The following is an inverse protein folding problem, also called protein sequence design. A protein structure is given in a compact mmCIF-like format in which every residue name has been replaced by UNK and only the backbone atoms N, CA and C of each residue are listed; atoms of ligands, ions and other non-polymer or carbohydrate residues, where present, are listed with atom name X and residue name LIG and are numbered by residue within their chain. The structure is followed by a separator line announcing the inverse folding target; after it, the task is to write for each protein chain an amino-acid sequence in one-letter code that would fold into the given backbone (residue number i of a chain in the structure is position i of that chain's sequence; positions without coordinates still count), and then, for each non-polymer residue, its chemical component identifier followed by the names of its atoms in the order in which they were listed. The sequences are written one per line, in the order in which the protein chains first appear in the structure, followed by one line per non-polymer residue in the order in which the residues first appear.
data_IF_977035424551
#
_entry.id   IF_977035424551
#
_cell.length_a   1.000
_cell.length_b   1.000
_cell.length_c   1.000
_cell.angle_alpha   90.00
_cell.angle_beta   90.00
_cell.angle_gamma   90.00
#
_symmetry.space_group_name_H-M   'P 1'
#
loop_
_entity.id
_entity.type
_entity.pdbx_description
1 polymer ?
#
# COMPACT_ATOMS: atom_id res chain seq x y z
N UNK A 1 -10.40 18.90 12.15
CA UNK A 1 -9.51 18.07 13.24
C UNK A 1 -10.46 18.11 14.49
N UNK A 2 -10.47 16.80 15.56
CA UNK A 2 -11.34 16.45 16.56
C UNK A 2 -10.71 17.67 17.89
N UNK A 3 -9.24 17.66 17.89
CA UNK A 3 -9.03 18.81 19.01
C UNK A 3 -9.68 20.17 19.16
N UNK A 4 -9.72 21.11 17.81
CA UNK A 4 -10.07 22.19 17.16
C UNK A 4 -11.20 22.35 17.38
N UNK A 5 -12.26 21.07 17.63
CA UNK A 5 -13.33 21.58 17.89
C UNK A 5 -13.89 21.16 19.38
N UNK A 6 -13.09 20.00 19.95
CA UNK A 6 -13.35 20.33 21.20
C UNK A 6 -12.97 21.12 22.34
N UNK A 7 -11.76 21.74 21.76
CA UNK A 7 -11.10 23.40 22.38
C UNK A 7 -12.16 24.33 22.33
N UNK A 8 -12.93 24.42 21.24
CA UNK A 8 -13.55 25.74 20.72
C UNK A 8 -14.68 25.48 21.70
N UNK A 9 -15.60 23.48 21.45
CA UNK A 9 -16.51 23.96 22.71
C UNK A 9 -16.38 23.33 24.06
N UNK A 10 -15.45 23.39 24.98
CA UNK A 10 -14.41 23.65 26.18
C UNK A 10 -14.78 25.37 26.26
N UNK A 11 -14.13 25.90 24.95
CA UNK A 11 -13.99 27.84 25.74
C UNK A 11 -15.63 27.95 25.90
N UNK A 12 -16.30 27.46 24.64
CA UNK A 12 -18.07 28.36 24.70
C UNK A 12 -19.01 28.06 25.91
N UNK A 13 -18.57 26.59 26.60
CA UNK A 13 -18.67 26.07 27.87
C UNK A 13 -18.83 27.08 28.48
N UNK A 14 -17.21 27.37 28.94
CA UNK A 14 -16.88 28.49 29.92
C UNK A 14 -17.19 29.52 30.38
N UNK A 15 -17.22 30.63 28.92
CA UNK A 15 -17.66 31.84 28.53
C UNK A 15 -19.14 31.64 29.20
N UNK A 16 -20.05 30.56 28.28
CA UNK A 16 -21.47 30.50 28.50
C UNK A 16 -21.95 30.67 30.71
N UNK A 17 -20.59 30.51 31.39
CA UNK A 17 -20.65 30.35 32.65
C UNK A 17 -20.36 31.56 32.87
N UNK A 18 -19.50 32.35 32.19
CA UNK A 18 -18.88 33.68 32.28
C UNK A 18 -19.43 34.99 32.01
N UNK A 19 -20.39 35.19 32.91
CA UNK A 19 -21.79 36.20 31.59
C UNK A 19 -20.87 37.71 31.82
N UNK A 20 -20.05 38.14 30.92
CA UNK A 20 -19.96 39.53 30.70
C UNK A 20 -19.40 39.66 29.52
N UNK A 21 -20.10 40.73 28.52
CA UNK A 21 -20.41 41.31 26.99
C UNK A 21 -18.63 41.98 26.61
N UNK A 22 -18.10 42.10 27.19
CA UNK A 22 -16.88 42.62 26.19
C UNK A 22 -15.68 41.85 26.28
N UNK A 23 -15.31 41.14 27.75
CA UNK A 23 -14.36 40.33 28.26
C UNK A 23 -14.71 39.30 26.96
N UNK A 24 -15.80 38.61 26.64
CA UNK A 24 -16.26 37.61 25.36
C UNK A 24 -15.66 37.84 24.38
N UNK A 25 -15.88 39.30 23.52
CA UNK A 25 -15.22 39.02 22.50
C UNK A 25 -13.92 39.43 22.21
N UNK A 26 -13.10 39.60 23.32
CA UNK A 26 -11.48 39.85 23.24
C UNK A 26 -11.42 38.07 23.54
N UNK A 27 -11.67 37.23 24.73
CA UNK A 27 -11.00 36.13 24.73
C UNK A 27 -11.75 35.48 23.09
N UNK A 28 -12.97 35.65 22.87
CA UNK A 28 -13.02 35.03 21.19
C UNK A 28 -12.08 35.37 20.07
N UNK A 29 -12.05 36.54 20.11
CA UNK A 29 -10.36 36.69 19.44
C UNK A 29 -9.34 35.99 19.13
N UNK A 30 -8.81 35.88 20.88
CA UNK A 30 -7.52 35.42 21.38
C UNK A 30 -7.91 33.79 20.45
N UNK A 31 -8.71 33.23 21.42
CA UNK A 31 -9.11 31.50 21.05
C UNK A 31 -8.87 31.61 19.26
N UNK A 32 -9.78 31.89 18.45
CA UNK A 32 -9.52 32.18 16.93
C UNK A 32 -7.89 32.53 16.65
N UNK A 33 -7.18 33.26 17.48
CA UNK A 33 -5.78 33.40 16.72
C UNK A 33 -5.23 32.01 17.31
N UNK A 34 -4.87 31.45 18.58
CA UNK A 34 -4.36 30.80 19.07
C UNK A 34 -5.13 29.42 18.37
N UNK A 35 -6.07 29.18 17.91
CA UNK A 35 -6.34 27.65 17.27
C UNK A 35 -5.68 27.73 15.71
N UNK A 36 -5.97 28.96 14.91
CA UNK A 36 -5.33 29.29 13.98
C UNK A 36 -3.51 28.94 14.02
N UNK A 37 -3.05 29.26 15.00
CA UNK A 37 -1.80 29.05 15.40
C UNK A 37 -1.51 27.75 15.40
N UNK A 38 -2.04 27.20 16.25
CA UNK A 38 -2.24 25.58 16.08
C UNK A 38 -2.64 24.93 14.91
N UNK A 39 -3.63 25.64 14.00
CA UNK A 39 -3.64 24.60 12.79
C UNK A 39 -2.93 24.50 11.67
N UNK A 40 -2.18 25.84 12.09
CA UNK A 40 -0.49 25.98 11.37
C UNK A 40 0.34 25.31 12.10
N UNK A 41 0.34 24.48 12.64
CA UNK A 41 1.72 23.46 13.30
C UNK A 41 2.61 24.84 14.55
N UNK A 42 1.94 26.31 14.68
CA UNK A 42 2.81 26.54 15.74
C UNK A 42 2.36 26.57 17.19
N UNK A 43 3.37 26.91 18.08
CA UNK A 43 2.89 27.27 19.52
C UNK A 43 1.77 28.23 19.70
N UNK A 44 0.55 28.23 20.36
CA UNK A 44 -0.87 28.88 20.55
C UNK A 44 0.13 29.76 21.57
N UNK A 45 0.60 30.90 21.44
CA UNK A 45 0.53 32.73 22.50
C UNK A 45 -0.83 32.70 22.65
N UNK A 46 -0.95 32.29 24.11
CA UNK A 46 -2.09 32.55 25.07
C UNK A 46 -1.85 33.36 26.38
N UNK A 47 -1.94 34.57 26.68
CA UNK A 47 -2.03 34.64 28.49
C UNK A 47 -3.64 34.76 29.38
N UNK A 48 -4.41 33.87 28.54
CA UNK A 48 -5.67 34.17 28.83
C UNK A 48 -5.76 32.52 29.60
N UNK A 49 -6.07 32.18 30.49
CA UNK A 49 -6.01 31.26 31.23
C UNK A 49 -7.10 30.15 31.40
N UNK A 50 -8.43 30.89 30.75
CA UNK A 50 -9.29 30.28 29.98
C UNK A 50 -9.46 29.63 29.12
N UNK A 51 -8.29 29.93 28.06
CA UNK A 51 -7.56 29.56 26.69
C UNK A 51 -6.71 28.61 26.80
N UNK A 52 -5.73 28.29 27.93
CA UNK A 52 -5.19 27.27 28.26
C UNK A 52 -5.87 26.28 28.95
N UNK A 53 -6.63 26.53 29.94
CA UNK A 53 -7.24 25.04 30.23
C UNK A 53 -7.98 24.38 29.51
N UNK A 54 -8.59 25.26 28.28
CA UNK A 54 -9.37 24.58 27.36
C UNK A 54 -8.70 23.84 26.22
N UNK A 55 -7.41 24.56 25.97
CA UNK A 55 -6.31 23.72 24.97
C UNK A 55 -6.16 22.79 26.04
N UNK A 56 -5.57 22.49 27.97
CA UNK A 56 -5.21 21.56 28.29
C UNK A 56 -6.54 20.13 27.93
N UNK A 57 -7.57 21.04 28.27
CA UNK A 57 -8.41 19.62 28.33
C UNK A 57 -8.93 18.81 26.60
N UNK A 58 -8.30 19.91 25.42
CA UNK A 58 -8.56 19.52 24.39
C UNK A 58 -7.34 18.46 23.87
N UNK A 59 -6.08 18.83 24.48
CA UNK A 59 -4.71 18.30 24.48
C UNK A 59 -5.06 16.47 25.60
N UNK A 60 -5.38 16.63 26.76
CA UNK A 60 -5.88 15.51 26.97
C UNK A 60 -7.18 14.63 26.71
N UNK A 61 -8.01 15.38 25.99
CA UNK A 61 -9.04 14.40 24.72
C UNK A 61 -8.73 13.59 23.59
N UNK A 62 -7.47 14.34 23.07
CA UNK A 62 -6.54 13.38 22.10
C UNK A 62 -5.69 12.66 22.34
N UNK A 63 -5.43 12.82 23.65
CA UNK A 63 -3.92 12.07 23.76
C UNK A 63 -2.82 12.62 23.36
N UNK A 64 -2.87 14.19 23.61
CA UNK A 64 -1.60 14.90 23.29
C UNK A 64 -0.31 14.61 23.96
N UNK A 65 0.97 14.26 23.17
CA UNK A 65 2.50 14.12 23.56
C UNK A 65 2.32 15.71 24.88
N UNK A 66 2.40 16.63 24.25
CA UNK A 66 2.33 17.87 25.13
C UNK A 66 0.76 18.59 25.68
N UNK A 67 0.93 18.60 27.04
CA UNK A 67 -0.11 19.18 27.65
C UNK A 67 -0.82 19.91 27.35
N UNK A 68 -0.73 20.77 26.74
CA UNK A 68 -0.97 22.68 26.25
C UNK A 68 -1.16 22.88 24.75
N UNK A 69 -0.57 21.94 23.83
CA UNK A 69 -0.87 21.82 22.51
C UNK A 69 -1.35 20.61 21.67
N UNK A 70 -1.60 20.66 20.46
CA UNK A 70 -1.52 19.56 19.82
C UNK A 70 -0.58 18.54 19.59
N UNK A 71 0.12 18.04 19.89
CA UNK A 71 1.16 17.17 19.31
C UNK A 71 0.71 15.19 19.42
N UNK A 72 1.15 15.15 18.01
CA UNK A 72 0.64 13.99 17.92
C UNK A 72 1.79 13.23 16.58
N UNK A 73 3.13 12.20 17.37
CA UNK A 73 4.73 11.85 17.11
C UNK A 73 3.70 10.47 17.61
N UNK A 74 3.94 9.66 15.93
CA UNK A 74 4.19 7.85 16.60
C UNK A 74 5.40 7.36 16.39
N UNK A 75 5.96 6.66 17.09
CA UNK A 75 7.19 6.25 17.54
C UNK A 75 6.72 4.99 17.10
N UNK A 76 7.41 4.44 15.74
CA UNK A 76 7.75 2.98 15.21
C UNK A 76 8.18 1.95 16.28
N UNK A 77 9.07 2.55 17.36
CA UNK A 77 9.91 1.68 17.92
C UNK A 77 9.49 1.72 19.45
N UNK A 78 7.94 1.72 19.54
CA UNK A 78 7.34 1.91 20.71
C UNK A 78 7.13 0.31 21.52
N UNK A 79 7.46 -0.56 20.41
CA UNK A 79 6.91 -2.01 20.92
C UNK A 79 8.26 -2.79 20.91
N UNK A 80 9.00 -2.11 20.47
CA UNK A 80 10.49 -3.18 19.82
C UNK A 80 11.39 -3.13 21.18
N UNK A 81 11.56 -4.61 21.15
CA UNK A 81 12.23 -4.86 22.41
C UNK A 81 13.81 -4.82 22.56
N UNK A 82 14.25 -4.32 21.20
CA UNK A 82 15.45 -4.44 20.96
C UNK A 82 15.85 -2.70 20.88
N UNK A 83 15.16 -1.74 21.25
CA UNK A 83 15.53 -0.56 20.81
C UNK A 83 15.47 -0.04 22.40
N UNK A 84 16.74 0.48 22.47
CA UNK A 84 16.76 1.36 24.06
C UNK A 84 16.27 3.18 23.66
N UNK A 85 15.30 2.71 24.51
CA UNK A 85 14.38 4.58 24.79
C UNK A 85 15.62 5.47 25.73
N UNK A 86 15.31 6.95 24.99
CA UNK A 86 15.64 8.08 26.38
C UNK A 86 14.98 7.79 27.58
N UNK A 87 16.02 8.36 28.63
CA UNK A 87 15.33 8.47 29.31
C UNK A 87 14.23 9.81 30.06
N UNK A 88 13.31 9.25 29.84
CA UNK A 88 12.15 10.24 30.33
C UNK A 88 10.92 10.15 29.46
N UNK A 89 11.13 9.75 28.52
CA UNK A 89 10.56 9.12 27.70
C UNK A 89 9.02 8.28 28.06
N UNK A 90 7.70 9.05 27.74
CA UNK A 90 6.34 8.35 28.16
C UNK A 90 5.75 7.35 27.47
N UNK A 91 6.93 6.12 27.33
CA UNK A 91 6.15 4.94 26.07
C UNK A 91 5.10 4.26 26.50
N UNK A 92 4.04 4.71 27.49
CA UNK A 92 2.62 4.36 27.68
C UNK A 92 2.02 5.08 26.42
N UNK A 93 2.09 6.72 27.03
CA UNK A 93 1.71 7.15 26.18
C UNK A 93 1.70 6.94 24.34
N UNK A 94 2.87 6.98 24.12
CA UNK A 94 3.39 6.92 22.67
C UNK A 94 2.89 5.55 22.29
N UNK A 95 2.90 4.47 22.56
CA UNK A 95 1.90 2.67 22.28
C UNK A 95 0.66 3.23 22.58
N UNK A 96 0.02 4.07 23.10
CA UNK A 96 -1.60 4.65 23.12
C UNK A 96 -1.49 4.99 21.92
N UNK A 97 -0.88 5.85 21.63
CA UNK A 97 -1.20 6.79 20.35
C UNK A 97 -0.97 5.72 18.96
N UNK A 98 -0.32 4.83 18.94
CA UNK A 98 0.34 3.85 17.92
C UNK A 98 -0.84 2.90 17.39
N UNK A 99 -1.80 2.39 19.02
CA UNK A 99 -2.86 1.33 19.01
C UNK A 99 -4.02 2.31 18.43
N UNK A 100 -4.48 3.68 19.18
CA UNK A 100 -5.35 4.16 18.04
C UNK A 100 -5.35 4.58 16.63
N UNK A 101 -4.53 4.88 16.52
CA UNK A 101 -3.86 4.97 14.99
C UNK A 101 -4.14 3.55 13.90
N UNK A 102 -3.64 2.59 14.53
CA UNK A 102 -4.00 1.12 14.29
C UNK A 102 -5.21 0.99 14.25
N UNK A 103 -6.19 1.01 15.23
CA UNK A 103 -7.51 1.15 15.43
C UNK A 103 -8.47 2.16 14.44
N UNK A 104 -7.96 3.30 14.21
CA UNK A 104 -8.73 3.66 13.46
C UNK A 104 -8.31 3.61 12.10
N UNK A 105 -7.59 3.28 11.82
CA UNK A 105 -6.90 2.63 10.69
C UNK A 105 -7.80 1.42 10.02
N UNK A 106 -7.81 0.55 10.93
CA UNK A 106 -8.73 -1.12 10.45
C UNK A 106 -10.33 -0.30 10.82
N UNK A 107 -10.99 0.13 11.46
CA UNK A 107 -12.10 0.40 11.87
C UNK A 107 -12.95 1.42 11.07
N UNK A 108 -12.24 2.58 10.72
CA UNK A 108 -12.89 3.81 10.27
C UNK A 108 -11.88 3.79 8.59
N UNK A 109 -10.60 4.19 8.76
CA UNK A 109 -10.23 4.59 7.21
C UNK A 109 -10.22 3.14 6.20
N UNK A 110 -9.64 1.76 6.90
CA UNK A 110 -10.30 1.04 5.89
C UNK A 110 -11.25 0.65 5.08
N UNK A 111 -12.80 0.71 6.22
CA UNK A 111 -13.93 0.71 5.85
C UNK A 111 -14.29 1.68 4.89
N UNK A 112 -14.47 3.00 5.07
CA UNK A 112 -14.23 4.02 4.31
C UNK A 112 -14.08 4.07 2.96
N UNK A 113 -12.62 3.78 2.57
CA UNK A 113 -12.03 3.56 1.43
C UNK A 113 -12.76 2.28 0.77
N UNK A 114 -12.62 1.43 1.53
CA UNK A 114 -13.96 0.42 0.68
C UNK A 114 -15.24 0.87 -0.25
N UNK A 115 -15.66 1.25 1.10
CA UNK A 115 -17.25 1.87 0.30
C UNK A 115 -16.91 3.37 -0.53
N UNK A 116 -15.90 4.01 -0.46
CA UNK A 116 -15.55 4.72 -1.33
C UNK A 116 -15.20 3.78 -2.83
N UNK A 117 -14.40 2.96 -2.86
CA UNK A 117 -14.71 2.56 -4.03
C UNK A 117 -15.39 1.85 -4.44
N UNK A 118 -16.38 0.79 -4.09
CA UNK A 118 -17.86 0.11 -4.21
C UNK A 118 -18.89 1.19 -4.82
N UNK A 119 -19.24 2.31 -4.10
CA UNK A 119 -19.56 3.87 -4.47
C UNK A 119 -19.44 4.24 -5.56
N UNK A 120 -18.32 4.00 -6.16
CA UNK A 120 -17.24 4.67 -7.44
C UNK A 120 -16.95 6.21 -6.92
N UNK A 121 -17.20 6.88 -5.63
CA UNK A 121 -16.66 8.52 -5.14
C UNK A 121 -14.86 7.96 -5.30
N UNK A 122 -14.37 6.92 -5.26
CA UNK A 122 -12.84 6.53 -5.95
C UNK A 122 -12.91 5.31 -6.81
N UNK A 123 -12.07 5.72 -7.90
CA UNK A 123 -12.31 4.70 -8.90
C UNK A 123 -10.63 4.42 -9.52
N UNK A 124 -9.54 3.72 -8.76
CA UNK A 124 -8.59 2.90 -9.36
C UNK A 124 -8.78 2.16 -10.50
N UNK A 125 -8.02 2.80 -11.14
CA UNK A 125 -7.93 2.53 -12.95
C UNK A 125 -7.12 1.14 -12.94
N UNK A 126 -6.03 0.52 -12.48
CA UNK A 126 -5.29 -0.24 -12.48
C UNK A 126 -4.79 -0.58 -10.48
N UNK A 127 -3.48 -1.52 -10.63
CA UNK A 127 -3.34 -2.16 -9.37
C UNK A 127 -2.55 -0.71 -9.09
N UNK A 128 -1.52 -0.03 -9.84
CA UNK A 128 -0.95 0.63 -9.46
C UNK A 128 -1.74 1.71 -8.45
N UNK A 129 -2.44 2.43 -9.53
CA UNK A 129 -3.39 3.25 -8.38
C UNK A 129 -4.41 3.04 -7.58
N UNK A 130 -4.47 1.66 -7.07
CA UNK A 130 -5.13 1.13 -6.43
C UNK A 130 -4.36 1.17 -5.10
N UNK A 131 -2.84 0.87 -5.49
CA UNK A 131 -1.83 1.15 -4.28
C UNK A 131 -1.63 2.49 -3.86
N UNK A 132 -1.59 3.47 -4.84
CA UNK A 132 -1.52 4.87 -4.39
C UNK A 132 -2.79 5.32 -3.83
N UNK A 133 -3.74 4.61 -4.20
CA UNK A 133 -4.94 5.53 -3.42
C UNK A 133 -5.15 4.85 -1.60
N UNK A 134 -4.65 3.58 -1.51
CA UNK A 134 -4.19 2.95 -0.43
C UNK A 134 -3.15 3.89 0.50
N UNK A 135 -2.08 4.05 0.02
CA UNK A 135 -0.90 4.59 0.24
C UNK A 135 -1.57 6.18 0.44
N UNK A 136 -2.10 6.75 -0.41
CA UNK A 136 -2.56 8.23 0.02
C UNK A 136 -3.74 8.59 1.20
N UNK A 137 -4.05 6.98 1.57
CA UNK A 137 -5.04 7.24 2.76
C UNK A 137 -4.01 6.43 3.79
N UNK A 138 -2.95 6.36 3.86
CA UNK A 138 -2.21 5.98 4.87
C UNK A 138 -2.35 4.27 5.13
N UNK A 139 -3.29 3.86 4.13
CA UNK A 139 -3.24 1.91 3.83
C UNK A 139 -2.44 1.61 3.72
N UNK A 140 -1.19 0.75 4.27
CA UNK A 140 -0.74 0.01 3.92
C UNK A 140 -0.96 -1.17 2.97
N UNK A 141 -0.72 -1.73 1.64
CA UNK A 141 -0.88 -2.89 0.99
C UNK A 141 -0.84 -4.27 1.59
N UNK A 142 -0.38 -4.58 2.53
CA UNK A 142 -0.62 -5.61 4.10
C UNK A 142 -2.33 -6.01 4.11
N UNK A 143 -2.95 -4.56 3.76
CA UNK A 143 -4.74 -4.93 4.12
C UNK A 143 -5.37 -5.08 2.89
N UNK A 144 -4.66 -5.43 1.77
CA UNK A 144 -5.05 -5.97 0.46
C UNK A 144 -6.09 -7.16 0.53
N UNK A 145 -5.38 -8.17 1.35
CA UNK A 145 -6.48 -9.38 1.90
C UNK A 145 -7.49 -9.14 2.10
N UNK A 146 -7.49 -7.92 3.15
CA UNK A 146 -9.13 -7.38 3.85
C UNK A 146 -10.28 -6.51 3.06
N UNK A 147 -9.53 -5.96 2.01
CA UNK A 147 -10.02 -5.26 0.95
C UNK A 147 -10.55 -6.53 -0.05
N UNK A 148 -9.73 -7.18 -0.28
CA UNK A 148 -10.60 -8.33 -1.16
C UNK A 148 -11.91 -8.94 -0.63
N UNK A 149 -11.76 -9.13 0.78
CA UNK A 149 -12.37 -9.79 1.39
C UNK A 149 -13.99 -9.05 1.24
N UNK A 150 -13.41 -8.07 2.03
CA UNK A 150 -14.82 -6.91 2.07
C UNK A 150 -15.40 -6.64 0.46
N UNK A 151 -14.71 -6.59 -0.46
CA UNK A 151 -15.08 -6.01 -1.82
C UNK A 151 -15.77 -7.61 -2.04
N UNK A 152 -15.85 -8.73 -2.13
CA UNK A 152 -16.58 -10.06 -1.92
C UNK A 152 -17.86 -9.97 -1.78
N UNK A 153 -18.05 -9.21 -0.57
CA UNK A 153 -19.37 -9.43 0.08
C UNK A 153 -20.06 -8.64 -0.60
N UNK A 154 -20.19 -7.25 -1.27
CA UNK A 154 -20.56 -6.92 -2.74
C UNK A 154 -21.18 -7.41 -3.63
N UNK A 155 -20.54 -8.57 -3.90
CA UNK A 155 -20.78 -9.67 -4.99
C UNK A 155 -19.56 -9.91 -6.14
N UNK A 156 -19.67 -11.49 -6.10
CA UNK A 156 -18.19 -11.31 -6.80
C UNK A 156 -18.05 -10.72 -8.21
N UNK A 157 -18.87 -10.57 -9.16
CA UNK A 157 -19.03 -9.86 -10.67
C UNK A 157 -18.46 -8.32 -10.28
N UNK A 158 -17.68 -7.63 -9.64
CA UNK A 158 -17.70 -6.16 -9.53
C UNK A 158 -16.36 -6.26 -9.82
N UNK A 159 -15.97 -5.10 -10.55
CA UNK A 159 -15.26 -5.04 -11.39
C UNK A 159 -14.08 -4.82 -9.97
N UNK A 160 -13.67 -4.18 -8.80
CA UNK A 160 -13.54 -3.78 -7.78
C UNK A 160 -12.87 -5.20 -7.40
N UNK A 161 -13.73 -6.83 -7.28
CA UNK A 161 -13.06 -7.72 -7.14
C UNK A 161 -12.06 -8.59 -7.87
N UNK A 162 -12.21 -8.11 -9.33
CA UNK A 162 -11.44 -8.89 -10.43
C UNK A 162 -10.20 -7.73 -10.23
N UNK A 163 -9.86 -6.53 -10.39
CA UNK A 163 -9.01 -5.61 -9.78
C UNK A 163 -8.29 -6.04 -8.62
N UNK A 164 -8.58 -6.30 -7.26
CA UNK A 164 -8.08 -6.25 -6.05
C UNK A 164 -7.17 -7.88 -6.04
N UNK A 165 -8.63 -8.57 -6.67
CA UNK A 165 -7.69 -10.02 -6.85
C UNK A 165 -6.42 -9.75 -7.60
N UNK A 166 -6.42 -9.39 -8.68
CA UNK A 166 -5.43 -9.11 -9.92
C UNK A 166 -4.36 -8.99 -9.05
N UNK A 167 -4.15 -7.76 -8.33
CA UNK A 167 -3.32 -6.91 -8.03
C UNK A 167 -2.77 -7.97 -6.35
N UNK A 168 -3.65 -9.10 -5.86
CA UNK A 168 -3.48 -9.72 -4.55
C UNK A 168 -2.20 -11.11 -5.71
N UNK A 169 -3.10 -11.97 -6.81
CA UNK A 169 -2.45 -12.29 -7.26
C UNK A 169 -1.06 -12.09 -7.73
N UNK A 170 -1.03 -11.17 -8.66
CA UNK A 170 0.62 -10.29 -8.94
C UNK A 170 1.41 -10.19 -7.91
N UNK A 171 1.39 -9.42 -6.57
CA UNK A 171 2.05 -9.61 -5.58
C UNK A 171 2.12 -11.16 -4.81
N UNK A 172 1.76 -11.83 -5.04
CA UNK A 172 1.96 -13.16 -4.61
C UNK A 172 3.04 -13.97 -5.60
N UNK A 173 2.39 -14.16 -7.10
CA UNK A 173 3.54 -14.46 -7.90
C UNK A 173 4.56 -13.81 -7.56
N UNK A 174 4.59 -12.62 -7.39
CA UNK A 174 5.73 -11.48 -7.40
C UNK A 174 7.06 -12.19 -6.45
N UNK A 175 6.29 -12.54 -5.79
CA UNK A 175 7.06 -12.95 -3.95
C UNK A 175 7.27 -14.55 -4.29
N UNK A 176 6.99 -15.58 -5.04
CA UNK A 176 6.70 -16.48 -5.28
C UNK A 176 8.16 -16.52 -6.56
N UNK A 177 7.95 -16.47 -7.42
CA UNK A 177 8.87 -16.02 -8.45
C UNK A 177 10.02 -15.22 -8.53
N UNK A 178 10.52 -14.21 -7.27
CA UNK A 178 11.48 -13.93 -6.91
C UNK A 178 12.29 -14.80 -6.13
N UNK A 179 11.94 -15.49 -5.54
CA UNK A 179 12.38 -16.87 -4.90
C UNK A 179 13.33 -17.52 -6.18
N UNK A 180 13.25 -17.51 -7.12
CA UNK A 180 14.17 -18.49 -7.91
C UNK A 180 14.54 -17.56 -8.69
N UNK A 181 14.10 -16.31 -9.26
CA UNK A 181 14.93 -15.38 -10.18
C UNK A 181 15.97 -14.59 -9.56
N UNK A 182 16.23 -14.61 -8.42
CA UNK A 182 17.28 -13.48 -7.60
C UNK A 182 18.35 -14.57 -7.65
N UNK A 183 18.37 -15.75 -7.77
CA UNK A 183 19.96 -16.94 -7.90
C UNK A 183 20.00 -17.23 -9.13
N UNK A 184 19.52 -16.69 -10.21
CA UNK A 184 19.80 -17.14 -11.57
C UNK A 184 21.30 -16.69 -12.35
N UNK A 185 21.96 -16.99 -13.18
CA UNK A 185 22.71 -16.69 -13.66
C UNK A 185 21.91 -16.32 -15.24
N UNK A 186 22.68 -14.78 -15.68
CA UNK A 186 21.85 -14.33 -16.58
C UNK A 186 21.76 -15.13 -17.81
N UNK A 187 22.49 -15.94 -18.01
CA UNK A 187 22.43 -17.06 -19.55
C UNK A 187 21.35 -17.76 -19.20
N UNK A 188 20.42 -18.12 -17.93
CA UNK A 188 19.28 -18.95 -17.65
C UNK A 188 18.41 -18.23 -17.55
N UNK A 189 18.35 -16.77 -17.48
CA UNK A 189 17.35 -16.16 -17.20
C UNK A 189 16.04 -15.86 -18.18
N UNK A 190 16.33 -15.93 -19.28
CA UNK A 190 15.32 -16.05 -20.38
C UNK A 190 14.30 -17.52 -20.35
N UNK A 191 14.93 -18.68 -20.40
CA UNK A 191 14.29 -20.07 -20.14
C UNK A 191 13.53 -20.07 -18.80
N UNK A 192 14.16 -19.53 -17.39
CA UNK A 192 13.44 -19.73 -16.35
C UNK A 192 12.32 -18.89 -16.07
N UNK A 193 12.25 -17.62 -17.26
CA UNK A 193 11.58 -16.55 -16.82
C UNK A 193 10.06 -17.36 -17.77
N UNK A 194 10.44 -17.63 -18.69
CA UNK A 194 9.45 -18.45 -19.64
C UNK A 194 8.90 -19.69 -18.82
N UNK A 195 9.27 -20.48 -18.50
CA UNK A 195 9.11 -21.66 -17.66
C UNK A 195 8.18 -21.51 -16.99
N UNK A 196 8.16 -20.38 -15.62
CA UNK A 196 7.99 -19.96 -14.72
C UNK A 196 6.48 -19.03 -15.27
N UNK A 197 6.51 -17.84 -16.03
CA UNK A 197 5.27 -18.11 -17.08
C UNK A 197 4.48 -18.68 -17.20
N UNK A 198 4.75 -19.85 -17.63
CA UNK A 198 4.21 -20.59 -18.35
C UNK A 198 3.68 -22.33 -16.90
N UNK A 199 4.23 -21.60 -15.86
CA UNK A 199 3.44 -22.46 -14.53
C UNK A 199 2.66 -21.54 -14.03
N UNK A 200 2.48 -19.84 -14.12
CA UNK A 200 0.92 -19.01 -13.81
C UNK A 200 0.32 -19.30 -14.89
N UNK A 201 0.20 -19.26 -16.22
CA UNK A 201 -0.34 -19.30 -17.00
C UNK A 201 -0.89 -20.08 -18.14
N UNK A 202 -0.18 -21.20 -18.03
CA UNK A 202 -0.27 -22.02 -18.62
C UNK A 202 0.07 -23.62 -17.45
N UNK A 203 -0.21 -24.59 -18.83
CA UNK A 203 -0.55 -25.91 -17.58
C UNK A 203 1.01 -26.89 -18.06
N UNK A 204 1.57 -26.40 -16.93
CA UNK A 204 2.76 -27.57 -17.28
C UNK A 204 2.76 -28.91 -15.36
N UNK A 205 2.52 -29.63 -16.63
CA UNK A 205 2.45 -30.96 -15.30
C UNK A 205 3.76 -31.76 -15.86
N UNK A 206 4.36 -32.52 -14.89
CA UNK A 206 5.19 -32.89 -15.46
C UNK A 206 4.41 -34.60 -15.00
N UNK A 207 4.40 -34.98 -15.82
CA UNK A 207 4.22 -36.94 -16.45
C UNK A 207 5.19 -37.47 -15.75
N UNK A 208 4.79 -38.23 -14.41
CA UNK A 208 5.76 -39.23 -13.97
C UNK A 208 5.58 -40.44 -14.98
N UNK A 209 4.73 -40.69 -15.57
CA UNK A 209 4.34 -41.34 -16.63
C UNK A 209 5.13 -41.34 -18.40
N UNK A 210 6.09 -40.77 -18.46
CA UNK A 210 7.02 -40.85 -19.62
C UNK A 210 8.49 -41.73 -18.75
N UNK A 211 8.37 -42.55 -18.46
CA UNK A 211 9.08 -43.63 -18.55
C UNK A 211 9.83 -44.01 -19.73
N UNK A 212 10.52 -43.22 -20.46
CA UNK A 212 11.75 -43.48 -21.22
C UNK A 212 12.38 -45.00 -20.76
N UNK A 213 12.63 -45.97 -21.05
CA UNK A 213 12.90 -47.43 -20.83
C UNK A 213 14.19 -46.92 -21.31
N UNK A 214 15.29 -46.28 -20.77
CA UNK A 214 16.59 -45.88 -21.28
C UNK A 214 17.26 -46.83 -19.60
N UNK A 215 17.40 -48.02 -19.83
CA UNK A 215 18.39 -48.66 -18.91
C UNK A 215 19.85 -48.46 -18.60
N UNK A 216 20.10 -47.94 -17.26
CA UNK A 216 21.16 -48.48 -16.55
C UNK A 216 21.01 -47.74 -15.05
N UNK A 217 20.74 -49.21 -14.71
CA UNK A 217 21.11 -49.66 -13.17
C UNK A 217 22.49 -48.91 -12.59
N UNK A 218 22.37 -48.54 -11.59
CA UNK A 218 23.36 -48.43 -10.44
C UNK A 218 22.68 -47.85 -8.92
N UNK A 219 22.85 -48.87 -7.82
CA UNK A 219 23.00 -48.62 -6.77
C UNK A 219 22.42 -47.56 -5.89
N UNK A 220 22.04 -47.63 -4.98
CA UNK A 220 21.54 -46.85 -3.42
C UNK A 220 22.68 -46.63 -2.63
N UNK A 221 22.75 -45.82 -1.82
CA UNK A 221 23.73 -45.77 -0.72
C UNK A 221 23.11 -43.79 -0.23
N UNK A 222 22.36 -44.28 1.39
CA UNK A 222 22.88 -43.25 2.31
C UNK A 222 22.39 -41.69 2.21
N UNK A 223 21.78 -40.98 3.13
CA UNK A 223 21.90 -40.36 3.59
C UNK A 223 22.60 -38.86 3.53
N UNK A 224 22.24 -37.71 3.42
CA UNK A 224 22.48 -36.79 4.05
C UNK A 224 21.82 -35.20 3.45
N UNK A 225 20.89 -34.84 4.46
CA UNK A 225 20.45 -33.36 4.56
C UNK A 225 21.82 -32.24 3.82
N UNK A 226 21.73 -31.48 2.70
CA UNK A 226 22.75 -30.35 3.00
C UNK A 226 21.82 -29.20 1.84
N UNK A 227 21.87 -27.94 2.01
CA UNK A 227 21.49 -26.69 1.41
C UNK A 227 21.87 -26.77 -0.07
N UNK A 228 21.15 -26.20 -0.91
CA UNK A 228 21.18 -25.00 -1.81
C UNK A 228 22.20 -25.84 -2.99
N UNK A 229 21.93 -26.11 -3.77
CA UNK A 229 23.06 -25.89 -5.94
C UNK A 229 21.38 -25.25 -6.27
N UNK A 230 21.66 -24.22 -6.42
CA UNK A 230 20.71 -23.18 -6.92
C UNK A 230 20.16 -23.35 -8.52
N UNK A 231 21.26 -24.66 -8.49
CA UNK A 231 20.83 -24.44 -10.47
C UNK A 231 20.11 -25.49 -10.77
N UNK A 232 18.87 -25.36 -10.80
CA UNK A 232 17.82 -26.00 -11.47
C UNK A 232 16.56 -26.79 -10.57
N UNK A 233 16.17 -25.59 -9.23
CA UNK A 233 15.03 -25.78 -8.37
C UNK A 233 13.92 -25.45 -9.13
N UNK A 234 13.88 -24.44 -10.49
CA UNK A 234 12.67 -23.69 -11.22
C UNK A 234 12.52 -24.45 -12.25
N UNK A 235 13.01 -25.34 -13.01
CA UNK A 235 13.12 -26.37 -13.74
C UNK A 235 12.03 -27.10 -13.26
N UNK A 236 12.01 -27.88 -11.86
CA UNK A 236 10.59 -28.73 -11.48
C UNK A 236 9.57 -27.75 -11.00
N UNK A 237 9.63 -26.46 -10.87
CA UNK A 237 8.43 -26.16 -10.62
C UNK A 237 7.21 -26.68 -12.06
N UNK A 238 5.74 -26.85 -11.26
CA UNK A 238 4.93 -27.44 -12.05
C UNK A 238 3.56 -26.38 -11.80
N UNK A 239 2.74 -26.12 -12.78
CA UNK A 239 1.59 -25.49 -12.52
C UNK A 239 0.71 -25.67 -10.82
N UNK A 240 0.68 -27.05 -10.41
CA UNK A 240 -0.19 -27.30 -9.13
C UNK A 240 1.11 -26.84 -8.29
N UNK A 241 2.10 -27.12 -7.93
CA UNK A 241 3.13 -26.42 -7.36
C UNK A 241 3.15 -25.31 -6.54
N UNK A 242 3.30 -24.09 -7.99
CA UNK A 242 3.38 -22.84 -8.19
C UNK A 242 2.01 -22.41 -7.41
N UNK A 243 0.93 -23.11 -8.16
CA UNK A 243 -0.35 -22.04 -7.20
C UNK A 243 -0.38 -22.49 -5.77
N UNK A 244 -0.32 -24.06 -5.49
CA UNK A 244 -0.41 -23.93 -3.77
C UNK A 244 1.06 -23.25 -3.20
N UNK A 245 1.94 -22.91 -3.89
CA UNK A 245 2.61 -21.68 -3.16
C UNK A 245 2.00 -20.33 -3.06
N UNK A 246 1.89 -19.96 -3.88
CA UNK A 246 0.80 -18.73 -4.34
C UNK A 246 -0.16 -18.44 -3.52
N UNK A 247 -1.10 -19.54 -2.90
CA UNK A 247 -2.29 -19.53 -2.23
C UNK A 247 -1.83 -19.63 -0.81
N UNK A 248 -0.37 -20.26 -0.47
CA UNK A 248 -0.03 -20.36 0.95
C UNK A 248 0.80 -18.62 1.33
N UNK A 249 1.47 -18.30 0.27
CA UNK A 249 1.51 -16.96 0.24
C UNK A 249 0.84 -15.88 0.66
N UNK A 250 -0.09 -15.84 -0.22
CA UNK A 250 -2.00 -14.77 -0.11
C UNK A 250 -2.03 -15.39 1.43
N UNK A 251 -2.54 -16.43 1.85
CA UNK A 251 -2.70 -16.71 3.42
C UNK A 251 -1.83 -15.76 4.23
N UNK A 252 -0.85 -16.07 3.91
CA UNK A 252 0.62 -15.56 5.09
C UNK A 252 1.15 -14.15 5.25
N UNK A 253 0.85 -13.76 4.39
CA UNK A 253 1.04 -12.76 3.67
C UNK A 253 0.04 -11.53 4.27
N UNK A 254 -1.16 -11.74 3.44
CA UNK A 254 -2.54 -10.80 2.87
C UNK A 254 -3.09 -11.23 3.61
N UNK A 255 -3.22 -12.47 4.51
CA UNK A 255 -4.58 -13.15 5.66
C UNK A 255 -5.79 -13.47 4.19
N UNK A 256 -5.09 -13.71 3.61
CA UNK A 256 -6.74 -13.74 2.45
C UNK A 256 -6.50 -15.67 2.18
N UNK A 257 -7.62 -16.19 2.22
CA UNK A 257 -7.22 -18.14 1.78
C UNK A 257 -7.94 -17.95 0.24
N UNK A 258 -7.07 -17.35 -0.54
CA UNK A 258 -7.37 -18.13 -2.08
C UNK A 258 -7.48 -19.45 -2.45
N UNK A 259 -8.39 -19.67 -3.08
CA UNK A 259 -9.07 -21.34 -3.44
C UNK A 259 -8.77 -21.24 -4.85
N UNK A 260 -7.90 -20.93 -5.57
CA UNK A 260 -7.30 -21.63 -6.95
C UNK A 260 -6.27 -22.54 -6.70
N UNK A 261 -6.58 -23.33 -8.23
CA UNK A 261 -5.49 -24.42 -8.56
C UNK A 261 -4.77 -24.21 -9.69
N UNK A 262 -5.54 -23.10 -10.43
CA UNK A 262 -4.75 -22.97 -11.66
C UNK A 262 -5.87 -21.44 -11.68
N UNK A 263 -5.48 -20.62 -13.00
CA UNK A 263 -6.09 -19.41 -13.33
C UNK A 263 -6.86 -19.21 -14.06
N UNK A 264 -7.47 -20.28 -14.30
CA UNK A 264 -9.08 -20.84 -15.27
C UNK A 264 -9.94 -20.63 -13.48
N UNK A 265 -9.54 -21.02 -12.69
CA UNK A 265 -10.24 -21.46 -11.34
C UNK A 265 -10.59 -19.75 -10.98
N UNK A 266 -9.36 -19.11 -11.33
CA UNK A 266 -9.58 -17.21 -10.46
C UNK A 266 -10.58 -17.00 -11.85
N UNK A 267 -10.60 -17.11 -13.05
CA UNK A 267 -11.37 -16.21 -13.94
C UNK A 267 -12.84 -16.28 -13.57
N UNK A 268 -13.04 -17.62 -13.43
CA UNK A 268 -14.23 -18.20 -13.10
C UNK A 268 -14.66 -17.78 -11.76
N UNK A 269 -13.81 -17.48 -10.68
CA UNK A 269 -14.44 -17.31 -9.62
C UNK A 269 -14.54 -15.70 -9.25
N UNK A 270 -13.89 -14.75 -9.56
CA UNK A 270 -13.67 -13.52 -9.77
C UNK A 270 -13.67 -12.97 -10.42
N UNK A 271 -13.70 -13.17 -12.07
CA UNK A 271 -13.71 -12.77 -12.77
C UNK A 271 -12.33 -12.01 -13.18
N UNK A 272 -11.44 -12.27 -13.39
CA UNK A 272 -9.53 -11.79 -13.89
C UNK A 272 -9.58 -12.66 -15.07
N UNK A 273 -9.10 -10.63 -15.68
CA UNK A 273 -8.68 -10.79 -17.15
C UNK A 273 -7.31 -11.11 -16.79
N UNK A 274 -7.14 -12.07 -17.70
CA UNK A 274 -5.72 -13.13 -17.57
C UNK A 274 -4.52 -11.91 -18.52
N UNK A 275 -5.02 -11.51 -19.34
CA UNK A 275 -4.28 -10.14 -20.26
C UNK A 275 -3.56 -9.44 -18.37
N UNK A 276 -4.72 -8.59 -17.98
CA UNK A 276 -4.52 -7.72 -17.16
C UNK A 276 -3.53 -8.29 -15.92
N UNK A 277 -3.86 -9.58 -15.62
CA UNK A 277 -3.09 -10.31 -14.51
C UNK A 277 -1.33 -10.19 -15.17
N UNK A 278 -1.22 -10.61 -16.51
CA UNK A 278 0.03 -10.64 -17.41
C UNK A 278 0.42 -9.42 -17.53
N UNK A 279 -0.01 -8.44 -17.80
CA UNK A 279 0.64 -7.25 -17.73
C UNK A 279 1.43 -6.83 -16.00
N UNK A 280 0.13 -6.66 -15.28
CA UNK A 280 0.79 -6.22 -13.91
C UNK A 280 1.93 -6.75 -13.30
N UNK A 281 2.14 -8.57 -13.73
CA UNK A 281 2.78 -9.25 -13.49
C UNK A 281 4.29 -9.01 -13.97
N UNK A 282 4.36 -8.66 -15.51
CA UNK A 282 5.52 -8.19 -15.97
C UNK A 282 5.69 -7.14 -15.92
N UNK A 283 5.04 -5.89 -15.06
CA UNK A 283 5.45 -4.69 -14.66
C UNK A 283 6.04 -4.60 -13.56
N UNK A 284 5.74 -5.39 -12.28
CA UNK A 284 6.21 -5.99 -11.32
C UNK A 284 7.28 -6.68 -10.86
N UNK A 285 7.80 -7.19 -11.99
CA UNK A 285 9.08 -7.95 -12.38
C UNK A 285 9.96 -7.51 -13.00
N UNK A 286 9.65 -6.43 -13.92
CA UNK A 286 9.83 -5.55 -15.03
C UNK A 286 10.75 -6.72 -16.38
N UNK A 287 9.72 -7.38 -16.50
CA UNK A 287 9.79 -8.39 -17.33
C UNK A 287 9.27 -7.40 -18.87
N UNK A 288 9.95 -7.70 -19.49
CA UNK A 288 10.11 -6.79 -21.39
C UNK A 288 9.62 -8.66 -21.88
N UNK A 289 8.20 -8.56 -22.68
CA UNK A 289 8.17 -9.02 -23.37
C UNK A 289 7.89 -9.22 -24.66
N UNK A 290 8.23 -9.78 -25.67
CA UNK A 290 7.94 -9.51 -27.28
C UNK A 290 6.68 -9.40 -27.63
N UNK A 291 6.04 -8.08 -28.27
CA UNK A 291 4.54 -7.97 -28.49
C UNK A 291 4.24 -8.98 -29.94
N UNK A 292 3.39 -9.66 -29.38
CA UNK A 292 2.68 -10.49 -30.31
C UNK A 292 1.18 -11.16 -28.88
N UNK A 293 0.40 -12.12 -29.73
CA UNK A 293 -0.74 -11.91 -29.47
C UNK A 293 0.10 -13.76 -28.66
N UNK A 294 -0.26 -13.59 -27.48
CA UNK A 294 0.00 -14.78 -26.46
C UNK A 294 -1.68 -15.34 -26.73
N UNK A 295 -1.39 -17.03 -26.75
CA UNK A 295 -3.01 -17.09 -26.30
C UNK A 295 -2.75 -18.14 -25.07
N UNK A 296 -3.69 -17.63 -24.42
CA UNK A 296 -3.88 -17.24 -22.45
C UNK A 296 -4.88 -18.48 -22.28
N UNK A 297 -5.79 -19.02 -23.26
CA UNK A 297 -6.66 -19.69 -23.28
C UNK A 297 -6.37 -20.93 -23.49
N UNK A 298 -6.68 -21.65 -22.03
CA UNK A 298 -6.61 -23.54 -22.24
C UNK A 298 -7.13 -24.35 -22.40
N UNK A 299 -8.41 -23.70 -23.22
CA UNK A 299 -9.28 -24.94 -24.36
C UNK A 299 -8.68 -24.60 -25.20
N UNK A 300 -7.65 -24.27 -26.12
CA UNK A 300 -6.97 -24.80 -27.42
C UNK A 300 -5.71 -25.50 -26.89
N UNK A 301 -7.05 -26.83 -27.31
CA UNK A 301 -6.16 -27.91 -28.17
C UNK A 301 -5.10 -28.25 -28.53
N UNK A 302 -3.85 -27.54 -28.16
CA UNK A 302 -2.32 -28.18 -28.37
C UNK A 302 -1.93 -27.68 -27.48
N UNK A 303 -0.51 -28.91 -27.00
CA UNK A 303 0.38 -28.57 -25.92
C UNK A 303 1.26 -27.73 -26.21
N UNK A 304 0.55 -26.19 -26.35
CA UNK A 304 2.26 -25.26 -26.44
C UNK A 304 1.51 -24.57 -25.49
N UNK A 305 2.58 -24.36 -24.64
CA UNK A 305 3.31 -23.64 -23.70
C UNK A 305 2.96 -22.05 -24.14
N UNK A 306 2.41 -20.77 -23.52
CA UNK A 306 2.28 -20.03 -24.01
C UNK A 306 3.36 -19.09 -24.10
N UNK A 307 4.32 -18.94 -23.55
CA UNK A 307 5.45 -18.69 -23.42
C UNK A 307 6.96 -19.70 -23.79
N UNK A 308 7.86 -18.70 -24.20
CA UNK A 308 9.16 -19.44 -25.28
C UNK A 308 10.28 -18.25 -24.66
N UNK A 309 11.43 -18.60 -24.66
CA UNK A 309 12.49 -17.88 -24.13
C UNK A 309 13.07 -16.92 -25.44
N UNK A 310 12.29 -17.21 -26.69
CA UNK A 310 12.43 -16.54 -27.67
C UNK A 310 11.49 -14.70 -27.16
N UNK A 311 10.69 -15.32 -26.13
CA UNK A 311 9.34 -14.24 -25.53
C UNK A 311 10.36 -13.16 -24.92
N UNK A 312 11.18 -13.82 -23.88
CA UNK A 312 11.76 -12.77 -23.09
C UNK A 312 12.64 -11.73 -23.43
N UNK A 313 12.64 -10.18 -24.57
CA UNK A 313 13.42 -9.53 -24.80
C UNK A 313 14.31 -8.98 -23.44
N UNK A 314 13.77 -8.62 -22.23
CA UNK A 314 14.44 -7.38 -21.31
C UNK A 314 14.20 -8.19 -19.96
N UNK A 315 14.85 -7.76 -18.56
CA UNK A 315 14.20 -8.23 -17.47
C UNK A 315 14.69 -6.60 -16.53
N UNK A 316 14.07 -5.64 -16.50
CA UNK A 316 14.57 -3.92 -16.05
C UNK A 316 14.78 -4.32 -14.78
N UNK A 317 15.70 -4.19 -14.09
CA UNK A 317 15.18 -4.08 -12.37
C UNK A 317 13.94 -2.76 -11.93
N UNK A 318 13.18 -3.34 -11.37
CA UNK A 318 12.00 -2.65 -10.62
C UNK A 318 13.05 -1.95 -9.22
N UNK A 319 13.27 -0.66 -9.10
CA UNK A 319 13.68 -0.68 -7.87
C UNK A 319 12.93 0.94 -7.30
N UNK A 320 12.92 0.34 -6.19
CA UNK A 320 11.71 1.64 -4.89
C UNK A 320 12.83 2.80 -5.29
N UNK A 321 12.36 4.23 -5.66
CA UNK A 321 12.87 5.19 -5.29
C UNK A 321 12.28 5.97 -4.33
N UNK A 322 13.01 6.71 -3.71
CA UNK A 322 12.01 7.56 -2.67
C UNK A 322 12.33 9.06 -3.76
N UNK A 323 11.20 9.63 -4.50
CA UNK A 323 10.95 10.71 -5.58
C UNK A 323 11.25 11.44 -4.40
N UNK A 324 11.99 12.59 -4.60
CA UNK A 324 12.06 13.77 -3.92
C UNK A 324 10.85 14.88 -3.63
N UNK A 325 9.86 14.94 -2.86
CA UNK A 325 8.53 15.41 -2.57
C UNK A 325 9.08 16.71 -1.37
N UNK A 326 8.74 17.66 -2.88
CA UNK A 326 8.94 19.08 -2.55
C UNK A 326 7.53 19.50 -1.60
N UNK A 327 7.65 19.26 -0.36
CA UNK A 327 6.16 19.38 0.64
C UNK A 327 6.18 21.13 0.11
N UNK A 328 6.97 22.06 0.51
CA UNK A 328 6.72 23.41 0.65
C UNK A 328 5.84 24.01 -0.52
N UNK A 329 6.36 23.17 -1.72
CA UNK A 329 5.94 23.47 -3.26
C UNK A 329 4.69 23.44 -3.16
N UNK A 330 4.00 21.73 -2.52
CA UNK A 330 2.66 21.71 -2.67
C UNK A 330 1.87 22.37 -2.06
N UNK A 331 2.29 22.78 -1.05
CA UNK A 331 1.51 23.67 0.36
C UNK A 331 1.60 25.27 -0.39
N UNK A 332 2.22 26.04 -1.12
CA UNK A 332 1.96 27.04 -2.03
C UNK A 332 1.59 26.59 -3.16
N UNK A 333 1.28 25.72 -3.73
CA UNK A 333 0.22 25.50 -4.85
C UNK A 333 -0.88 25.39 -4.28
N UNK A 334 -1.46 24.69 -3.26
CA UNK A 334 -2.76 24.48 -2.66
C UNK A 334 -3.30 26.12 -2.13
N UNK A 335 -1.98 27.06 -1.65
CA UNK A 335 -2.81 28.05 -1.57
C UNK A 335 -2.77 28.95 -2.13
N UNK A 336 -1.97 29.07 -3.48
CA UNK A 336 -2.57 29.57 -4.84
C UNK A 336 -3.69 28.93 -5.50
N UNK A 337 -4.05 27.74 -5.16
CA UNK A 337 -5.53 27.36 -5.41
C UNK A 337 -6.83 27.81 -4.88
N UNK A 338 -6.75 27.43 -3.38
CA UNK A 338 -7.41 28.12 -2.22
C UNK A 338 -7.71 30.11 -2.65
N UNK A 339 -6.36 31.14 -2.67
CA UNK A 339 -6.14 32.44 -2.98
C UNK A 339 -6.82 33.02 -4.41
N UNK A 340 -6.73 31.91 -5.62
CA UNK A 340 -7.87 31.77 -6.97
C UNK A 340 -9.20 31.76 -6.62
N UNK A 341 -9.65 30.39 -5.72
CA UNK A 341 -10.87 30.27 -5.26
C UNK A 341 -12.35 31.57 -5.07
N UNK A 342 -11.21 32.04 -3.80
CA UNK A 342 -11.84 33.27 -3.29
C UNK A 342 -11.14 34.58 -4.17
N UNK A 343 -10.94 34.44 -5.17
CA UNK A 343 -10.74 36.00 -5.72
C UNK A 343 -9.55 36.71 -5.59
N UNK A 344 -8.38 36.27 -5.15
CA UNK A 344 -7.03 37.13 -5.02
C UNK A 344 -6.07 36.56 -5.88
N UNK A 345 -6.01 37.27 -7.57
CA UNK A 345 -5.33 36.80 -8.13
C UNK A 345 -4.09 37.01 -8.08
N UNK A 346 -3.93 38.01 -7.43
CA UNK A 346 -1.90 38.06 -7.46
C UNK A 346 -1.39 37.53 -6.41
N UNK A 347 -2.46 37.44 -5.19
CA UNK A 347 -1.83 36.17 -4.38
C UNK A 347 -1.44 34.93 -4.96
N UNK A 348 -2.79 34.24 -5.40
CA UNK A 348 -2.84 33.29 -6.50
C UNK A 348 -1.36 32.95 -7.08
N UNK A 349 -1.22 33.93 -8.17
CA UNK A 349 -0.22 34.15 -9.29
C UNK A 349 1.37 33.96 -8.75
N UNK A 350 1.68 34.87 -7.49
CA UNK A 350 2.62 34.77 -7.28
C UNK A 350 3.06 33.36 -5.75
N UNK A 351 2.45 32.83 -5.08
CA UNK A 351 1.76 31.21 -4.57
C UNK A 351 2.56 30.34 -6.11
N UNK A 352 2.05 30.51 -6.97
CA UNK A 352 1.60 29.26 -7.96
C UNK A 352 3.57 29.46 -8.54
N UNK A 353 3.92 30.34 -9.09
CA UNK A 353 4.54 30.60 -9.64
C UNK A 353 6.12 30.13 -8.89
N UNK A 354 6.00 30.89 -7.84
CA UNK A 354 6.99 30.24 -6.43
C UNK A 354 7.14 28.60 -6.31
N UNK A 355 5.87 28.22 -6.25
CA UNK A 355 5.61 26.65 -6.07
C UNK A 355 6.46 25.80 -7.46
N UNK A 356 5.62 26.51 -8.54
CA UNK A 356 6.67 26.42 -10.01
C UNK A 356 8.10 25.68 -9.89
N UNK A 357 8.65 27.28 -9.49
CA UNK A 357 10.01 27.45 -9.41
C UNK A 357 11.04 26.06 -8.13
N UNK A 358 9.95 26.37 -7.35
CA UNK A 358 10.45 24.74 -6.39
C UNK A 358 10.47 23.09 -6.47
N UNK A 359 9.51 23.27 -7.61
CA UNK A 359 8.99 22.29 -8.21
C UNK A 359 10.01 21.67 -9.63
N UNK A 360 10.77 22.76 -10.10
CA UNK A 360 11.85 22.58 -11.21
C UNK A 360 13.13 21.91 -10.53
N UNK A 361 13.61 22.74 -9.07
CA UNK A 361 14.62 22.97 -8.25
C UNK A 361 14.45 21.24 -7.78
N UNK A 362 13.85 20.64 -7.54
CA UNK A 362 13.78 19.50 -6.99
C UNK A 362 13.30 18.47 -8.15
N UNK A 363 13.53 18.78 -9.43
CA UNK A 363 12.87 17.69 -10.40
C UNK A 363 14.32 17.35 -11.41
N UNK A 364 15.66 18.55 -10.29
CA UNK A 364 16.94 18.24 -11.02
C UNK A 364 17.96 17.29 -10.09
N UNK A 365 17.32 16.50 -9.51
CA UNK A 365 18.08 15.19 -8.80
C UNK A 365 16.97 14.01 -9.02
#
# INVERSE_FOLDING_TARGET
MQFIKIAAGNVRQQLNNSKEGQDSLDIENEITRALVEVSEGRDPLTNCDITKEALSKAAEAVHSLRPDTFDIRFNPDCFSTTVKHAPGEDLEKQKRLVIEAAEFLVVSQLPEFISNCVDASVTPIDGESLCDLMHARGINVRYLGDIVRSVLETGPSSYMVSLTVTELIARCAKHVLRQYMNTLPQEQLGCAISHLLNAVFGNLAFDHSSGSNGDRNTKRSSRKSKKASASGEWVSVNTKEFWIALCQESKNYYAFDLKADCIDSVVEQYGVQKVSLLRRLCNTLGIQLLSRDYQLDTNSTRMRQPFTEEDIQNLIPVTKHRQPCANDAKKLFARGQQAMQVGHLREAYECIAESVSFFNIVAVF
#
